data_IF_149152297268
#
_entry.id   IF_149152297268
#
_cell.length_a   1.000
_cell.length_b   1.000
_cell.length_c   1.000
_cell.angle_alpha   90.00
_cell.angle_beta   90.00
_cell.angle_gamma   90.00
#
_symmetry.space_group_name_H-M   'P 1'
#
loop_
_entity.id
_entity.type
_entity.pdbx_description
1 polymer ?
#
# COMPACT_ATOMS: atom_id res chain seq x y z
N UNK A 1 -12.93 37.40 -36.10
CA UNK A 1 -12.03 37.17 -35.41
C UNK A 1 -13.06 36.80 -34.28
N UNK A 2 -13.21 35.44 -34.09
CA UNK A 2 -14.66 34.79 -32.91
C UNK A 2 -14.03 34.81 -31.80
N UNK A 3 -14.07 36.00 -31.09
CA UNK A 3 -13.43 35.91 -29.73
C UNK A 3 -13.96 35.23 -28.63
N UNK A 4 -15.32 34.64 -29.12
CA UNK A 4 -16.03 33.22 -28.29
C UNK A 4 -15.38 32.13 -28.82
N UNK A 5 -14.34 31.78 -29.79
CA UNK A 5 -13.86 30.89 -30.23
C UNK A 5 -12.52 30.52 -29.11
N UNK A 6 -11.23 31.66 -28.91
CA UNK A 6 -10.57 31.39 -28.20
C UNK A 6 -10.94 31.53 -26.61
N UNK A 7 -11.76 31.79 -25.93
CA UNK A 7 -12.05 32.12 -24.74
C UNK A 7 -12.56 30.62 -24.76
N UNK A 8 -13.31 29.70 -25.47
CA UNK A 8 -14.09 28.54 -24.91
C UNK A 8 -12.50 27.69 -25.25
N UNK A 9 -11.41 27.69 -26.13
CA UNK A 9 -9.95 27.13 -25.94
C UNK A 9 -9.85 27.31 -24.64
N UNK A 10 -9.65 28.64 -24.04
CA UNK A 10 -9.10 29.39 -22.71
C UNK A 10 -9.93 28.45 -21.66
N UNK A 11 -11.13 27.97 -21.71
CA UNK A 11 -11.87 27.49 -20.90
C UNK A 11 -12.10 25.82 -20.63
N UNK A 12 -11.74 25.06 -21.92
CA UNK A 12 -11.48 23.70 -22.07
C UNK A 12 -9.89 23.43 -21.44
N UNK A 13 -8.94 24.27 -22.16
CA UNK A 13 -7.89 24.30 -21.02
C UNK A 13 -7.48 24.32 -19.66
N UNK A 14 -8.32 25.62 -19.61
CA UNK A 14 -8.71 25.71 -17.88
C UNK A 14 -9.15 24.38 -17.17
N UNK A 15 -10.37 23.56 -17.80
CA UNK A 15 -10.91 22.87 -16.80
C UNK A 15 -9.85 21.72 -17.69
N UNK A 16 -9.37 21.34 -18.39
CA UNK A 16 -8.38 19.83 -18.30
C UNK A 16 -7.54 20.07 -18.08
N UNK A 17 -6.69 21.26 -17.50
CA UNK A 17 -5.52 21.54 -16.11
C UNK A 17 -6.72 20.87 -14.88
N UNK A 18 -7.62 21.97 -14.83
CA UNK A 18 -8.49 21.05 -13.29
C UNK A 18 -8.57 19.84 -13.10
N UNK A 19 -8.79 19.20 -14.18
CA UNK A 19 -8.92 17.81 -14.17
C UNK A 19 -7.57 17.40 -14.38
N UNK A 20 -6.55 17.27 -14.86
CA UNK A 20 -5.39 16.76 -14.77
C UNK A 20 -4.27 16.85 -13.15
N UNK A 21 -4.67 18.24 -12.54
CA UNK A 21 -4.49 18.73 -11.07
C UNK A 21 -5.26 17.70 -10.35
N UNK A 22 -6.81 17.16 -10.67
CA UNK A 22 -7.14 16.01 -9.58
C UNK A 22 -6.85 14.37 -9.79
N UNK A 23 -5.97 14.04 -10.80
CA UNK A 23 -5.75 13.00 -11.44
C UNK A 23 -4.12 12.51 -11.01
N UNK A 24 -3.23 13.42 -10.53
CA UNK A 24 -2.26 12.91 -9.59
C UNK A 24 -2.30 13.23 -7.99
N UNK A 25 -3.30 12.24 -7.65
CA UNK A 25 -3.47 12.25 -5.96
C UNK A 25 -2.83 11.10 -5.17
N UNK A 26 -2.38 10.07 -5.97
CA UNK A 26 -1.31 9.01 -5.09
C UNK A 26 0.04 8.65 -5.80
N UNK A 27 0.93 9.22 -5.59
CA UNK A 27 2.75 8.49 -6.13
C UNK A 27 2.52 7.29 -4.54
N UNK A 28 2.16 6.19 -5.12
CA UNK A 28 2.29 5.12 -4.30
C UNK A 28 3.62 5.15 -4.36
N UNK A 29 4.22 5.05 -2.97
CA UNK A 29 5.46 4.42 -2.98
C UNK A 29 6.09 3.23 -2.84
N UNK A 30 7.05 2.52 -2.98
CA UNK A 30 7.01 1.28 -3.17
C UNK A 30 7.19 0.32 -1.56
N UNK A 31 6.60 -1.12 -2.06
CA UNK A 31 6.81 -1.20 -0.39
C UNK A 31 5.42 -1.74 0.27
N UNK A 32 5.44 -2.10 0.83
CA UNK A 32 4.09 -2.95 2.11
C UNK A 32 3.86 -2.03 3.29
N UNK A 33 2.70 -1.77 3.29
CA UNK A 33 2.65 -1.35 4.85
C UNK A 33 2.54 -2.95 6.29
N UNK A 34 3.17 -2.41 6.97
CA UNK A 34 2.90 -2.87 8.24
C UNK A 34 1.92 -3.39 8.95
N UNK A 35 1.68 -5.15 9.31
CA UNK A 35 0.32 -5.20 9.70
C UNK A 35 0.42 -4.83 11.27
N UNK A 36 -0.31 -3.58 11.66
CA UNK A 36 -0.96 -4.17 12.89
C UNK A 36 -2.01 -3.94 13.78
N UNK A 37 -2.50 -3.91 15.09
CA UNK A 37 -3.42 -4.46 15.72
C UNK A 37 -4.22 -2.79 16.20
N UNK A 38 -4.51 -2.37 17.11
CA UNK A 38 -4.69 -0.97 17.62
C UNK A 38 -3.72 0.25 17.50
N UNK A 39 -3.18 0.87 16.60
CA UNK A 39 -2.32 1.92 16.74
C UNK A 39 -2.99 3.17 17.83
N UNK A 40 -1.93 4.23 17.21
CA UNK A 40 -2.70 5.31 18.07
C UNK A 40 -3.64 6.55 16.90
N UNK A 41 -4.67 6.92 17.24
CA UNK A 41 -5.65 7.06 16.45
C UNK A 41 -5.27 8.77 16.22
N UNK A 42 -4.10 8.95 14.91
CA UNK A 42 -4.20 10.52 14.54
C UNK A 42 -3.68 10.24 13.18
N UNK A 43 -4.54 11.48 12.66
CA UNK A 43 -4.09 11.00 11.47
C UNK A 43 -3.12 12.09 10.77
N UNK A 44 -1.77 11.27 10.06
CA UNK A 44 -0.38 11.94 10.00
C UNK A 44 -0.54 12.35 8.60
N UNK A 45 -0.98 11.81 7.80
CA UNK A 45 -0.55 11.42 6.62
C UNK A 45 -2.05 11.36 5.52
N UNK A 46 -2.21 11.57 4.34
CA UNK A 46 -3.59 10.68 3.77
C UNK A 46 -2.94 10.52 2.19
N UNK A 47 -1.77 10.39 1.83
CA UNK A 47 -1.19 9.91 0.93
C UNK A 47 0.26 9.22 1.07
N UNK A 48 1.28 8.26 0.55
CA UNK A 48 2.09 8.12 0.61
C UNK A 48 3.34 9.64 0.24
N UNK A 49 2.48 10.47 -0.51
CA UNK A 49 3.75 11.74 -1.19
C UNK A 49 3.52 12.63 0.25
N UNK A 50 2.40 12.42 0.87
CA UNK A 50 2.34 13.57 2.55
C UNK A 50 3.63 13.28 3.39
N UNK A 51 4.13 11.74 2.80
CA UNK A 51 5.63 11.13 4.10
C UNK A 51 7.07 11.57 3.21
N UNK A 52 7.75 11.82 4.26
CA UNK A 52 9.31 11.79 4.01
C UNK A 52 9.91 10.68 3.25
N UNK A 53 11.07 10.62 2.72
CA UNK A 53 11.36 9.73 1.71
C UNK A 53 11.14 8.92 1.61
N UNK A 54 11.17 7.64 1.65
CA UNK A 54 10.79 6.06 1.20
C UNK A 54 9.26 5.91 1.84
N UNK A 55 9.10 6.90 2.80
CA UNK A 55 8.01 6.13 3.88
C UNK A 55 6.84 6.02 3.67
N UNK A 56 5.83 5.40 3.76
CA UNK A 56 4.11 5.09 3.06
C UNK A 56 3.55 5.46 4.00
N UNK A 57 2.20 5.74 3.80
CA UNK A 57 1.03 6.16 4.77
C UNK A 57 0.25 5.40 4.63
N UNK A 58 0.64 5.41 6.12
CA UNK A 58 -0.07 3.34 6.44
C UNK A 58 -1.14 3.57 7.40
N UNK A 59 -1.96 2.91 7.03
CA UNK A 59 -3.53 3.00 8.14
C UNK A 59 -3.54 1.54 9.36
N UNK A 60 -3.18 1.67 10.72
CA UNK A 60 -2.48 1.54 11.60
C UNK A 60 -3.66 0.93 12.83
N UNK A 61 -5.05 0.65 12.22
CA UNK A 61 -6.03 -0.11 12.94
C UNK A 61 -7.16 1.06 13.44
N UNK A 62 -6.57 2.27 13.72
CA UNK A 62 -7.73 3.85 13.92
C UNK A 62 -6.92 4.60 12.92
N UNK A 63 -5.87 5.20 12.65
CA UNK A 63 -5.70 6.26 11.92
C UNK A 63 -3.93 5.96 10.77
N UNK A 64 -3.73 6.89 10.50
CA UNK A 64 -2.49 7.13 9.17
C UNK A 64 -1.29 7.67 9.86
N UNK A 65 -0.55 6.74 9.83
CA UNK A 65 1.31 6.91 10.44
C UNK A 65 1.98 7.04 8.65
N UNK A 66 3.08 8.09 9.02
CA UNK A 66 3.86 7.59 8.06
C UNK A 66 5.06 6.64 8.53
N UNK A 67 5.68 5.27 7.98
CA UNK A 67 6.29 4.84 7.98
C UNK A 67 7.22 4.14 7.24
N UNK A 68 8.75 3.49 7.34
CA UNK A 68 9.03 2.92 6.50
C UNK A 68 8.30 1.56 5.98
N UNK A 69 8.06 1.03 4.83
CA UNK A 69 7.55 0.07 4.14
C UNK A 69 8.66 -1.26 4.40
N UNK A 70 8.29 -2.45 4.38
CA UNK A 70 8.72 -3.51 4.29
C UNK A 70 8.88 -3.58 2.46
N UNK A 71 9.79 -4.39 1.98
CA UNK A 71 10.05 -5.66 0.73
C UNK A 71 9.39 -6.80 0.79
N UNK A 72 8.44 -6.87 -0.04
CA UNK A 72 8.03 -8.22 -0.29
C UNK A 72 8.94 -8.73 -0.63
N UNK A 73 9.21 -10.12 -0.39
CA UNK A 73 10.00 -11.30 -0.84
C UNK A 73 9.31 -11.92 -2.24
N UNK A 74 9.82 -12.37 -3.41
CA UNK A 74 10.18 -12.49 -4.76
C UNK A 74 9.02 -13.94 -4.34
N UNK A 75 8.05 -13.76 -5.18
CA UNK A 75 6.87 -15.17 -5.66
C UNK A 75 5.89 -14.93 -4.73
N UNK A 76 4.62 -15.98 -4.68
CA UNK A 76 3.34 -16.21 -4.51
C UNK A 76 3.18 -17.60 -3.28
N UNK A 77 2.23 -17.16 -2.14
CA UNK A 77 2.00 -18.06 -1.87
C UNK A 77 1.47 -19.45 -1.74
N UNK A 78 2.21 -20.76 -1.39
CA UNK A 78 1.49 -21.69 -2.02
C UNK A 78 0.26 -22.07 -1.98
N UNK A 79 -0.62 -22.44 -3.13
CA UNK A 79 -1.95 -23.18 -2.98
C UNK A 79 -2.08 -24.29 -2.52
N UNK A 80 -2.62 -24.12 -0.91
CA UNK A 80 -2.90 -25.64 0.12
C UNK A 80 -3.86 -25.36 0.86
N UNK A 81 -4.70 -26.89 1.07
CA UNK A 81 -5.59 -26.56 1.79
C UNK A 81 -5.73 -26.11 3.19
N UNK A 82 -5.80 -25.30 3.60
CA UNK A 82 -5.06 -24.20 4.59
C UNK A 82 -6.22 -24.41 5.36
N UNK A 83 -5.41 -24.07 6.53
CA UNK A 83 -6.33 -24.78 8.06
C UNK A 83 -6.00 -25.91 8.52
N UNK A 84 -4.82 -26.91 8.39
CA UNK A 84 -4.33 -27.78 8.47
C UNK A 84 -3.30 -27.76 9.30
N UNK A 85 -2.89 -27.19 10.48
CA UNK A 85 -1.59 -26.80 11.18
C UNK A 85 -2.08 -26.07 12.31
N UNK A 86 -0.74 -25.29 12.63
CA UNK A 86 -0.78 -24.13 14.08
C UNK A 86 -1.72 -23.24 13.58
N UNK A 87 -2.35 -22.64 14.48
CA UNK A 87 -3.33 -21.80 14.39
C UNK A 87 -2.49 -20.72 15.27
N UNK A 88 -1.96 -20.06 14.67
CA UNK A 88 -0.81 -18.94 15.38
C UNK A 88 0.14 -17.83 14.72
N UNK A 89 -0.12 -16.61 14.83
CA UNK A 89 0.42 -15.60 14.06
C UNK A 89 2.33 -15.80 14.25
N UNK A 90 2.59 -16.94 13.50
CA UNK A 90 4.45 -16.74 13.17
C UNK A 90 5.10 -16.05 12.92
N UNK A 91 4.32 -15.41 12.16
CA UNK A 91 5.19 -14.07 10.62
C UNK A 91 4.18 -13.04 10.65
N UNK A 92 4.48 -11.79 10.63
CA UNK A 92 3.28 -10.66 9.93
C UNK A 92 3.16 -9.97 9.10
N UNK A 93 4.64 -10.65 8.44
CA UNK A 93 5.36 -9.89 6.89
C UNK A 93 6.45 -10.71 6.43
N UNK A 94 6.71 -10.69 5.50
CA UNK A 94 7.90 -11.90 4.63
C UNK A 94 9.01 -11.59 4.98
N UNK A 95 9.50 -10.14 5.98
CA UNK A 95 10.88 -9.98 6.18
C UNK A 95 10.91 -10.78 7.81
N UNK A 96 9.76 -10.85 8.27
CA UNK A 96 9.80 -11.97 9.25
C UNK A 96 10.46 -13.33 9.31
N UNK A 97 10.17 -13.69 8.03
CA UNK A 97 10.27 -15.36 7.88
C UNK A 97 12.54 -15.59 7.18
N UNK A 98 12.86 -16.50 7.36
CA UNK A 98 13.89 -17.20 6.66
C UNK A 98 13.88 -16.81 5.37
N UNK A 99 15.64 -16.70 4.93
CA UNK A 99 15.84 -16.90 3.36
C UNK A 99 14.79 -16.03 2.58
N UNK A 100 14.47 -16.78 1.61
CA UNK A 100 13.10 -16.37 0.51
C UNK A 100 11.63 -16.64 1.18
N UNK A 101 11.31 -17.38 1.94
CA UNK A 101 9.89 -17.76 2.44
C UNK A 101 9.37 -16.55 2.76
N UNK A 102 8.25 -16.80 2.18
CA UNK A 102 6.78 -15.53 2.50
C UNK A 102 6.03 -16.31 3.41
N UNK A 103 5.43 -14.93 4.58
CA UNK A 103 4.27 -15.08 5.27
C UNK A 103 3.26 -15.17 4.85
N UNK A 104 2.76 -16.52 4.65
CA UNK A 104 1.39 -16.98 4.11
C UNK A 104 0.28 -17.17 5.51
N UNK A 105 -0.78 -17.04 4.56
CA UNK A 105 -2.02 -17.34 5.86
C UNK A 105 -2.58 -18.93 5.61
N UNK A 106 -2.49 -19.05 6.72
CA UNK A 106 -2.24 -20.82 7.26
C UNK A 106 -3.75 -21.00 7.08
N UNK A 107 -5.08 -20.01 7.23
CA UNK A 107 -6.09 -20.71 7.37
C UNK A 107 -6.79 -20.30 8.67
N UNK A 108 -5.75 -19.85 9.46
CA UNK A 108 -6.79 -19.35 10.78
C UNK A 108 -5.33 -17.83 11.41
N UNK A 109 -3.80 -18.33 11.01
CA UNK A 109 -3.23 -17.50 11.33
C UNK A 109 -2.10 -17.36 10.33
N UNK A 110 -0.79 -16.74 10.37
CA UNK A 110 0.21 -17.09 9.45
C UNK A 110 1.16 -17.52 9.93
N UNK A 111 2.21 -18.38 9.05
CA UNK A 111 3.56 -18.96 8.82
C UNK A 111 4.09 -18.98 7.63
N UNK A 112 5.15 -19.30 8.04
CA UNK A 112 6.47 -18.97 6.76
C UNK A 112 6.87 -20.28 5.93
N UNK A 113 6.68 -20.06 4.89
CA UNK A 113 6.38 -20.95 3.40
C UNK A 113 6.93 -20.70 2.42
N UNK A 114 7.90 -21.76 1.82
CA UNK A 114 8.71 -21.39 0.53
C UNK A 114 7.70 -21.46 -1.04
N UNK A 115 7.95 -20.19 -1.04
CA UNK A 115 7.10 -19.43 -2.21
C UNK A 115 7.19 -20.46 -3.52
N UNK A 116 6.08 -20.23 -4.47
CA UNK A 116 6.14 -20.75 -5.42
C UNK A 116 6.18 -19.38 -6.41
N UNK A 117 6.91 -19.98 -7.72
CA UNK A 117 7.08 -19.08 -9.13
C UNK A 117 5.77 -18.29 -9.50
#
# INVERSE_FOLDING_TARGET
MDMNLSARWALVLFLLAFVDLKIVSATDKPGVCPRWGIGICVESCSNDSDCPNDEKCCFNGCGHVCIAPYTDKPGVCPRRRWGMGICAELCSNDSDCPNDEKCCHNGCGHDCFAPTQ
#
